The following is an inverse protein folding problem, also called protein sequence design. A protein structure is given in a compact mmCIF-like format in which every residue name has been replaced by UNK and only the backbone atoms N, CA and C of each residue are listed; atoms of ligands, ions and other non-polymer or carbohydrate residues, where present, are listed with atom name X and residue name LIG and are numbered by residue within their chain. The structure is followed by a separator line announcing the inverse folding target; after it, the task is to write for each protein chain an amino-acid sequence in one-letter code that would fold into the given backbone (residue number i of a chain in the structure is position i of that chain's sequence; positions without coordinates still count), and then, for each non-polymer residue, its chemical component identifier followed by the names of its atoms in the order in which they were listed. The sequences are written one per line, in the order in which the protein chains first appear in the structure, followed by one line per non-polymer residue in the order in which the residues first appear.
data_IF_699944787557
#
_entry.id   IF_699944787557
#
_cell.length_a   1.000
_cell.length_b   1.000
_cell.length_c   1.000
_cell.angle_alpha   90.00
_cell.angle_beta   90.00
_cell.angle_gamma   90.00
#
_symmetry.space_group_name_H-M   'P 1'
#
loop_
_entity.id
_entity.type
_entity.pdbx_description
1 polymer ?
#
# COMPACT_ATOMS: atom_id res chain seq x y z
N UNK A 1 6.28 -10.90 -7.23
CA UNK A 1 5.08 -10.11 -7.39
C UNK A 1 3.47 -10.82 -6.67
N UNK A 2 2.96 -9.76 -5.99
CA UNK A 2 1.77 -10.18 -5.13
C UNK A 2 1.04 -8.94 -5.13
N UNK A 3 -0.16 -9.68 -5.50
CA UNK A 3 -1.75 -8.58 -5.63
C UNK A 3 -2.90 -9.27 -4.72
N UNK A 4 -3.81 -8.29 -4.46
CA UNK A 4 -5.35 -8.86 -3.77
C UNK A 4 -5.73 -7.92 -4.32
N UNK A 5 -6.96 -8.11 -4.55
CA UNK A 5 -8.63 -7.46 -4.95
C UNK A 5 -8.36 -6.59 -6.11
N UNK A 6 -8.85 -5.07 -6.54
CA UNK A 6 -8.82 -4.98 -8.17
C UNK A 6 -7.52 -3.77 -8.42
N UNK A 7 -7.46 -3.96 -9.95
CA UNK A 7 -6.16 -3.30 -10.35
C UNK A 7 -7.32 -1.73 -10.44
N UNK A 8 -6.49 -0.57 -10.84
CA UNK A 8 -6.35 0.58 -10.66
C UNK A 8 -7.75 0.52 -11.94
N UNK A 9 -7.52 -0.02 -13.19
CA UNK A 9 -8.26 -0.19 -14.20
C UNK A 9 -9.71 -0.76 -14.22
N UNK A 10 -9.53 -1.83 -13.41
CA UNK A 10 -10.65 -2.69 -12.80
C UNK A 10 -11.78 -2.04 -12.18
N UNK A 11 -11.17 -1.41 -11.10
CA UNK A 11 -12.20 -0.78 -10.43
C UNK A 11 -12.47 0.60 -10.65
N UNK A 12 -12.02 1.38 -11.75
CA UNK A 12 -12.53 2.59 -12.78
C UNK A 12 -13.45 2.02 -13.48
N UNK A 13 -13.32 0.54 -13.95
CA UNK A 13 -14.21 -0.35 -14.54
C UNK A 13 -15.69 -0.51 -14.12
N UNK A 14 -15.43 -0.67 -12.81
CA UNK A 14 -16.46 -1.10 -12.02
C UNK A 14 -17.78 0.24 -11.20
N UNK A 15 -16.88 1.33 -11.37
CA UNK A 15 -17.43 2.53 -11.46
C UNK A 15 -17.09 3.50 -10.08
N UNK A 16 -15.91 3.04 -9.67
CA UNK A 16 -15.67 3.62 -8.96
C UNK A 16 -14.81 4.79 -8.84
N UNK A 17 -14.60 5.46 -8.37
CA UNK A 17 -14.09 6.69 -8.49
C UNK A 17 -12.53 6.28 -7.32
N UNK A 18 -11.78 6.62 -8.39
CA UNK A 18 -10.10 5.71 -7.76
C UNK A 18 -9.29 7.06 -7.40
N UNK A 19 -8.60 6.16 -6.28
CA UNK A 19 -7.55 7.47 -5.47
C UNK A 19 -6.51 6.08 -5.54
N UNK A 20 -5.28 6.38 -5.83
CA UNK A 20 -3.88 5.84 -5.85
C UNK A 20 -2.62 6.02 -5.02
N UNK A 21 -2.41 5.40 -4.08
CA UNK A 21 -1.08 5.64 -2.88
C UNK A 21 -0.27 4.85 -3.68
N UNK A 22 1.34 4.94 -3.59
CA UNK A 22 2.01 4.50 -3.94
C UNK A 22 3.40 4.50 -3.25
N UNK A 23 3.89 3.67 -2.62
CA UNK A 23 5.47 4.10 -1.98
C UNK A 23 6.61 2.60 -2.22
N UNK A 24 7.90 3.43 -2.94
CA UNK A 24 9.22 2.55 -2.98
C UNK A 24 9.55 2.48 -1.94
N UNK A 25 10.22 0.58 -2.13
CA UNK A 25 10.77 0.17 -1.09
C UNK A 25 12.42 1.04 -1.07
N UNK A 26 12.78 1.73 -1.97
CA UNK A 26 14.20 2.63 -1.82
C UNK A 26 13.98 3.47 -0.88
N UNK A 27 13.13 4.38 -0.13
CA UNK A 27 12.47 5.18 0.80
C UNK A 27 12.22 4.75 2.05
N UNK A 28 12.22 3.30 2.41
CA UNK A 28 12.39 2.50 3.75
C UNK A 28 13.80 1.97 4.04
N UNK A 29 14.18 2.72 5.14
CA UNK A 29 14.98 2.23 5.99
C UNK A 29 15.45 0.65 5.86
N UNK A 30 14.71 -0.39 6.22
CA UNK A 30 14.81 -1.35 5.90
C UNK A 30 15.20 -2.21 4.98
N UNK A 31 14.45 -1.56 3.44
CA UNK A 31 14.86 -2.22 2.27
C UNK A 31 16.40 -1.27 2.17
N UNK A 32 16.97 -0.38 2.67
CA UNK A 32 18.37 0.28 2.31
C UNK A 32 19.20 -1.01 3.44
N UNK A 33 18.62 -1.40 4.35
CA UNK A 33 19.56 -2.24 4.93
C UNK A 33 20.17 -3.47 4.92
N UNK A 34 19.23 -3.58 3.47
CA UNK A 34 19.05 -5.17 3.66
C UNK A 34 19.45 -5.49 2.25
N UNK A 35 19.89 -4.41 1.68
CA UNK A 35 19.86 -4.07 -0.09
C UNK A 35 19.27 -4.29 -1.01
N UNK A 36 17.78 -4.57 -0.58
CA UNK A 36 16.22 -5.01 -1.27
C UNK A 36 15.84 -3.51 -1.64
N UNK A 37 16.46 -2.70 -2.71
CA UNK A 37 15.65 -1.55 -2.66
C UNK A 37 14.94 -1.00 -4.46
N UNK A 38 14.84 -2.51 -5.07
CA UNK A 38 13.89 -2.60 -5.88
C UNK A 38 12.24 -2.72 -5.68
N UNK A 39 11.51 -2.19 -6.53
CA UNK A 39 9.81 -2.43 -6.31
C UNK A 39 9.22 -1.38 -5.30
N UNK A 40 8.28 -1.74 -5.48
CA UNK A 40 7.21 -1.14 -4.90
C UNK A 40 5.54 -1.21 -3.86
N UNK A 41 4.85 -0.79 -3.56
CA UNK A 41 3.69 -1.05 -2.83
C UNK A 41 2.52 -0.08 -3.72
N UNK A 42 1.63 -0.60 -4.35
CA UNK A 42 0.45 0.56 -4.59
C UNK A 42 -0.92 -0.16 -4.04
N UNK A 43 -1.42 0.95 -3.47
CA UNK A 43 -2.61 0.57 -3.04
C UNK A 43 -3.31 1.29 -3.89
N UNK A 44 -4.89 0.92 -4.26
CA UNK A 44 -6.14 1.47 -4.65
C UNK A 44 -6.91 1.46 -4.15
N UNK A 45 -7.80 2.96 -3.95
CA UNK A 45 -8.99 3.07 -2.93
C UNK A 45 -9.87 3.74 -3.62
N UNK A 46 -11.46 3.24 -3.11
CA UNK A 46 -12.39 4.28 -3.37
C UNK A 46 -11.88 6.07 -2.77
N UNK A 47 -12.30 6.60 -3.63
CA UNK A 47 -11.76 8.20 -3.20
C UNK A 47 -12.91 8.50 -2.09
N UNK A 48 -14.39 8.13 -2.27
CA UNK A 48 -15.36 8.86 -1.10
C UNK A 48 -15.36 8.21 -0.15
N UNK A 49 -14.94 6.76 0.12
CA UNK A 49 -15.39 6.33 1.63
C UNK A 49 -13.74 5.81 2.13
N UNK A 50 -12.81 5.62 1.34
CA UNK A 50 -11.13 5.85 1.21
C UNK A 50 -11.26 4.22 2.06
N UNK A 51 -12.35 3.01 1.01
CA UNK A 51 -12.13 1.96 1.26
C UNK A 51 -11.04 1.23 -0.04
N UNK A 52 -10.28 0.73 0.97
CA UNK A 52 -9.22 -0.13 0.20
C UNK A 52 -9.96 -1.48 -0.89
N UNK A 53 -9.83 -1.03 -2.09
CA UNK A 53 -10.24 -1.85 -3.04
C UNK A 53 -9.40 -2.77 -3.42
N UNK A 54 -7.98 -2.42 -3.07
CA UNK A 54 -6.62 -3.33 -3.95
C UNK A 54 -5.19 -2.82 -3.55
N UNK A 55 -4.29 -3.88 -3.50
CA UNK A 55 -3.09 -3.51 -3.12
C UNK A 55 -2.75 -4.53 -3.91
N UNK A 56 -1.21 -4.24 -4.64
CA UNK A 56 -0.12 -4.62 -5.34
C UNK A 56 1.29 -4.35 -5.24
N UNK A 57 2.24 -5.38 -4.68
CA UNK A 57 3.00 -5.42 -4.19
C UNK A 57 4.48 -6.05 -5.25
N UNK A 58 5.55 -5.24 -5.40
CA UNK A 58 6.35 -5.71 -6.54
C UNK A 58 7.87 -5.83 -5.83
N UNK A 59 8.39 -6.53 -5.44
CA UNK A 59 9.51 -6.49 -4.67
C UNK A 59 10.12 -7.85 -4.03
N UNK A 60 10.61 -7.29 -2.86
CA UNK A 60 11.01 -8.18 -1.95
C UNK A 60 10.03 -8.34 -0.88
N UNK A 61 9.85 -10.00 -0.31
CA UNK A 61 9.34 -10.25 0.41
C UNK A 61 7.75 -10.02 0.09
N UNK A 62 7.11 -10.40 -0.80
CA UNK A 62 6.02 -9.90 -1.64
C UNK A 62 5.06 -10.60 -1.11
N UNK A 63 5.22 -11.84 -1.02
CA UNK A 63 4.36 -13.02 -0.78
C UNK A 63 4.27 -13.02 0.72
N UNK A 64 4.86 -12.48 1.56
CA UNK A 64 4.43 -12.30 2.60
C UNK A 64 4.16 -11.01 3.32
N UNK A 65 4.52 -9.69 2.79
CA UNK A 65 4.09 -8.65 3.02
C UNK A 65 2.51 -8.81 2.84
N UNK A 66 1.51 -9.59 1.43
CA UNK A 66 0.47 -9.55 0.98
C UNK A 66 -0.18 -9.92 1.85
N UNK A 67 0.17 -10.99 2.95
CA UNK A 67 -1.24 -11.31 3.95
C UNK A 67 -1.64 -9.93 4.81
N UNK A 68 -1.05 -8.93 4.87
CA UNK A 68 -1.86 -7.92 5.90
C UNK A 68 -2.86 -6.89 4.65
N UNK A 69 -2.19 -7.09 3.48
CA UNK A 69 -3.00 -6.55 2.62
C UNK A 69 -4.25 -7.14 2.17
N UNK A 70 -4.51 -8.60 2.26
CA UNK A 70 -5.43 -9.85 2.22
C UNK A 70 -6.31 -9.34 3.59
N UNK A 71 -5.69 -9.39 4.66
CA UNK A 71 -6.66 -9.43 5.83
C UNK A 71 -7.63 -7.56 5.45
N UNK A 72 -6.95 -6.73 5.64
CA UNK A 72 -7.71 -5.42 5.00
C UNK A 72 -8.59 -5.92 3.97
N UNK A 73 -8.19 -6.04 3.49
CA UNK A 73 -9.62 -6.37 2.10
C UNK A 73 -10.60 -7.30 2.74
N UNK A 74 -10.40 -7.94 3.54
CA UNK A 74 -11.72 -9.18 4.13
C UNK A 74 -12.14 -8.10 5.13
N UNK A 75 -11.58 -7.48 6.03
CA UNK A 75 -12.27 -6.65 7.00
C UNK A 75 -12.56 -5.65 6.31
N UNK A 76 -12.68 -5.36 5.17
CA UNK A 76 -13.19 -3.75 4.98
C UNK A 76 -12.69 -2.75 5.18
N UNK A 77 -11.41 -2.78 5.32
CA UNK A 77 -10.60 -1.48 5.81
C UNK A 77 -10.71 -0.39 4.90
N UNK A 78 -10.44 0.77 5.54
CA UNK A 78 -10.04 2.14 4.90
C UNK A 78 -8.53 2.34 4.83
N UNK A 79 -7.62 3.29 4.31
CA UNK A 79 -6.81 3.71 4.34
C UNK A 79 -6.26 3.77 5.09
N UNK A 80 -7.24 4.73 5.97
CA UNK A 80 -6.94 5.09 7.20
C UNK A 80 -6.37 4.03 8.14
N UNK A 81 -7.32 3.31 8.17
CA UNK A 81 -6.98 2.12 9.33
C UNK A 81 -5.51 1.30 8.82
N UNK A 82 -5.08 1.20 7.91
CA UNK A 82 -3.73 1.28 7.38
C UNK A 82 -2.81 1.68 7.74
N UNK A 83 -2.94 2.90 7.70
CA UNK A 83 -1.63 3.92 8.18
C UNK A 83 -1.92 3.95 9.31
N UNK A 84 -3.27 4.04 10.23
CA UNK A 84 -2.81 4.56 11.39
C UNK A 84 -2.25 2.72 12.62
N UNK A 85 -2.39 1.98 11.42
CA UNK A 85 -2.02 0.72 12.22
C UNK A 85 -0.65 0.81 12.67
N UNK A 86 -0.37 0.44 13.67
CA UNK A 86 1.53 0.15 14.25
C UNK A 86 2.12 -0.50 13.50
N UNK A 87 3.12 -0.59 12.71
CA UNK A 87 4.11 -1.06 11.95
C UNK A 87 5.16 -1.08 12.66
N UNK A 88 6.39 -2.20 12.89
CA UNK A 88 7.34 -2.07 13.21
C UNK A 88 8.43 -1.26 12.58
N UNK A 89 9.31 -0.80 13.25
CA UNK A 89 10.41 0.02 12.59
C UNK A 89 11.89 -0.61 13.19
N UNK A 90 12.72 -0.76 12.03
CA UNK A 90 12.57 -0.95 10.81
C UNK A 90 12.36 -1.82 10.10
N UNK A 91 11.19 -2.19 8.94
CA UNK A 91 9.99 -3.37 8.58
C UNK A 91 9.93 -2.65 7.09
N UNK A 92 10.04 -4.06 6.15
CA UNK A 92 9.27 -3.86 4.66
C UNK A 92 7.90 -3.56 4.81
N UNK A 93 7.19 -4.30 5.81
CA UNK A 93 5.60 -3.84 6.15
C UNK A 93 5.08 -2.41 6.00
N UNK A 94 6.34 -1.63 6.55
CA UNK A 94 6.20 -0.16 6.66
C UNK A 94 5.70 0.80 5.22
N UNK A 95 6.13 -0.10 3.99
CA UNK A 95 5.78 0.39 2.98
C UNK A 95 4.59 0.14 2.78
N UNK A 96 3.22 -0.81 2.97
CA UNK A 96 2.36 -0.62 3.24
C UNK A 96 1.44 0.38 4.05
N UNK A 97 1.95 0.92 5.18
CA UNK A 97 1.71 2.02 5.90
C UNK A 97 2.02 3.01 5.10
N UNK A 98 2.94 3.24 4.87
CA UNK A 98 3.33 4.35 4.44
C UNK A 98 2.63 4.85 2.72
N UNK A 99 2.29 3.55 1.88
CA UNK A 99 1.40 3.36 0.51
C UNK A 99 0.04 4.07 0.90
N UNK A 100 -0.80 3.50 2.34
CA UNK A 100 -1.58 3.87 2.40
C UNK A 100 -1.57 5.48 2.79
N UNK A 101 -1.10 5.78 3.46
CA UNK A 101 -0.64 7.50 3.98
C UNK A 101 -0.53 8.10 2.92
N UNK A 102 0.40 7.91 1.47
CA UNK A 102 0.12 8.69 0.64
C UNK A 102 -1.02 8.88 -0.50
N UNK A 103 -1.65 7.96 -0.30
CA UNK A 103 -2.59 7.81 -0.87
C UNK A 103 -4.16 8.81 0.27
N UNK A 104 -3.81 8.93 0.93
CA UNK A 104 -4.48 10.20 1.72
C UNK A 104 -3.66 11.28 2.26
N UNK A 105 -2.44 11.51 1.39
CA UNK A 105 -1.73 12.67 1.33
C UNK A 105 -0.57 13.05 2.19
N UNK A 106 -0.87 11.91 3.10
CA UNK A 106 0.60 11.84 4.66
C UNK A 106 1.48 11.02 4.53
N UNK A 107 2.19 10.96 3.52
CA UNK A 107 3.16 9.97 3.37
C UNK A 107 4.47 10.75 3.95
N UNK A 108 5.32 10.22 4.48
CA UNK A 108 6.40 10.86 5.68
C UNK A 108 7.91 10.70 4.71
N UNK A 109 7.78 9.85 3.69
CA UNK A 109 9.42 9.89 3.18
C UNK A 109 9.46 9.69 2.04
N UNK A 110 8.01 10.28 1.57
CA UNK A 110 7.69 10.33 -0.51
C UNK A 110 7.15 11.90 -0.50
N UNK A 111 7.24 12.28 -1.36
CA UNK A 111 6.07 13.44 -1.85
C UNK A 111 5.00 13.05 -1.67
N UNK A 112 3.71 13.81 -1.27
CA UNK A 112 2.62 13.70 -1.51
C UNK A 112 1.81 14.69 -2.23
N UNK A 113 1.80 13.83 -3.45
CA UNK A 113 0.76 14.25 -4.64
C UNK A 113 -0.46 13.33 -4.86
#
# INVERSE_FOLDING_TARGET
IAMVGLTEAAAKEQGFDVKVGRFPFAALGRAMSIRETDGFVKIVIDASTKRVLGIHIVGPSASDLISEAALALEMAATAEDIALTVHPHPTLGEALMEAAAHSLGHAIHIANR
#
